data_IF_652946655800
#
_entry.id   IF_652946655800
#
_cell.length_a   1.000
_cell.length_b   1.000
_cell.length_c   1.000
_cell.angle_alpha   90.00
_cell.angle_beta   90.00
_cell.angle_gamma   90.00
#
_symmetry.space_group_name_H-M   'P 1'
#
loop_
_entity.id
_entity.type
_entity.pdbx_description
1 polymer ?
#
# COMPACT_ATOMS: atom_id res chain seq x y z
N UNK A 1 -13.39 -22.72 8.06
CA UNK A 1 -12.28 -22.62 7.92
C UNK A 1 -11.81 -22.14 6.38
N UNK A 2 -11.25 -21.37 5.67
CA UNK A 2 -10.96 -20.86 4.74
C UNK A 2 -10.49 -22.18 4.03
N UNK A 3 -11.15 -22.60 2.43
CA UNK A 3 -10.02 -23.30 1.12
C UNK A 3 -8.67 -23.14 0.96
N UNK A 4 -7.60 -24.12 1.21
CA UNK A 4 -6.41 -23.39 0.28
C UNK A 4 -6.27 -22.35 -0.54
N UNK A 5 -7.28 -22.66 -1.48
CA UNK A 5 -7.24 -21.62 -2.71
C UNK A 5 -7.58 -20.27 -1.91
N UNK A 6 -8.52 -20.06 -1.45
CA UNK A 6 -9.15 -18.88 -0.56
C UNK A 6 -8.20 -18.47 0.14
N UNK A 7 -7.11 -18.91 1.10
CA UNK A 7 -6.18 -18.65 1.83
C UNK A 7 -5.19 -17.99 0.57
N UNK A 8 -4.59 -18.85 -0.68
CA UNK A 8 -3.70 -18.10 -1.31
C UNK A 8 -3.88 -16.85 -1.90
N UNK A 9 -5.46 -17.15 -2.78
CA UNK A 9 -5.73 -15.17 -3.06
C UNK A 9 -5.78 -14.19 -2.03
N UNK A 10 -6.63 -14.49 -0.64
CA UNK A 10 -5.79 -13.95 0.62
C UNK A 10 -4.25 -13.33 0.77
N UNK A 11 -3.56 -14.49 0.57
CA UNK A 11 -1.78 -13.97 -0.20
C UNK A 11 -1.28 -13.38 -0.70
N UNK A 12 -2.01 -13.37 -1.54
CA UNK A 12 -1.87 -12.68 -3.51
C UNK A 12 -1.91 -11.06 -2.91
N UNK A 13 -3.77 -11.10 -2.47
CA UNK A 13 -3.67 -9.88 -2.30
C UNK A 13 -2.91 -9.17 -0.97
N UNK A 14 -3.00 -9.57 -0.18
CA UNK A 14 -2.43 -9.12 0.94
C UNK A 14 -0.35 -8.60 0.27
N UNK A 15 -0.23 -9.63 -0.13
CA UNK A 15 1.41 -9.04 -0.92
C UNK A 15 1.01 -7.87 -1.83
N UNK A 16 0.13 -7.81 -2.74
CA UNK A 16 0.00 -6.43 -3.46
C UNK A 16 -0.41 -5.19 -2.22
N UNK A 17 -1.10 -5.48 -1.50
CA UNK A 17 -0.95 -4.26 -0.55
C UNK A 17 0.22 -3.68 0.32
N UNK A 18 0.79 -5.01 0.70
CA UNK A 18 2.17 -4.98 1.22
C UNK A 18 3.13 -3.94 0.70
N UNK A 19 3.00 -4.42 -1.08
CA UNK A 19 4.06 -4.03 -1.94
C UNK A 19 3.42 -2.14 -2.05
N UNK A 20 2.68 -2.33 -2.52
CA UNK A 20 1.53 -0.62 -2.83
C UNK A 20 1.98 0.29 -1.44
N UNK A 21 1.89 -0.26 -0.07
CA UNK A 21 1.86 0.53 0.73
C UNK A 21 3.67 0.99 1.18
N UNK A 22 4.33 -0.52 0.64
CA UNK A 22 5.80 -0.45 0.70
C UNK A 22 6.47 0.82 -0.37
N UNK A 23 5.70 0.74 -1.43
CA UNK A 23 6.29 1.91 -2.08
C UNK A 23 5.90 3.23 -1.78
N UNK A 24 4.13 3.38 -1.52
CA UNK A 24 4.44 4.66 -0.72
C UNK A 24 5.08 5.32 0.30
N UNK A 25 5.48 4.46 1.47
CA UNK A 25 6.27 4.84 2.55
C UNK A 25 7.80 4.90 1.74
N UNK A 26 8.47 3.97 0.96
CA UNK A 26 10.18 4.59 0.38
C UNK A 26 9.93 5.68 -0.22
N UNK A 27 8.87 6.32 -1.01
CA UNK A 27 9.05 7.08 -1.55
C UNK A 27 9.25 8.69 -1.14
N UNK A 28 10.02 8.97 -0.63
CA UNK A 28 10.21 10.67 -0.31
C UNK A 28 9.79 11.98 -0.72
N UNK A 29 9.24 11.44 -1.99
CA UNK A 29 8.65 12.57 -3.29
C UNK A 29 7.02 12.43 -3.02
N UNK A 30 6.58 11.79 -1.88
CA UNK A 30 4.91 11.45 -1.75
C UNK A 30 4.68 12.24 0.02
N UNK A 31 4.47 13.62 0.18
CA UNK A 31 3.97 14.07 1.27
C UNK A 31 2.78 13.24 2.33
N UNK A 32 3.30 12.28 3.70
CA UNK A 32 2.13 11.81 3.94
C UNK A 32 0.62 12.34 3.66
N UNK A 33 0.55 13.55 4.04
CA UNK A 33 -1.00 14.45 3.42
C UNK A 33 -1.46 14.15 2.32
N UNK A 34 -0.92 13.23 1.32
CA UNK A 34 -1.34 12.94 -0.25
C UNK A 34 -1.89 11.36 -0.14
N UNK A 35 -1.25 10.65 1.19
CA UNK A 35 -1.78 9.33 1.09
C UNK A 35 -3.17 9.04 0.69
N UNK A 36 -4.06 9.66 1.39
CA UNK A 36 -6.15 9.51 1.08
C UNK A 36 -5.97 9.19 -0.16
N UNK A 37 -5.39 10.59 -0.96
CA UNK A 37 -5.52 10.52 -2.36
C UNK A 37 -5.21 9.40 -3.08
N UNK A 38 -3.70 9.10 -2.64
CA UNK A 38 -3.05 7.99 -3.37
C UNK A 38 -3.89 6.53 -3.49
N UNK A 39 -4.21 6.54 -1.90
CA UNK A 39 -5.67 5.16 -1.69
C UNK A 39 -6.71 4.56 -2.35
N UNK A 40 -7.23 6.18 -2.79
CA UNK A 40 -8.85 6.33 -3.69
C UNK A 40 -8.33 5.84 -5.17
N UNK A 41 -7.25 6.40 -5.20
CA UNK A 41 -6.62 6.09 -7.05
C UNK A 41 -5.95 4.49 -6.81
N UNK A 42 -5.78 3.65 -5.91
CA UNK A 42 -5.65 1.71 -5.49
C UNK A 42 -6.35 1.52 -6.52
N UNK A 43 -5.84 0.32 -7.32
CA UNK A 43 -6.45 -0.71 -8.43
C UNK A 43 -7.13 -1.91 -7.12
N UNK A 44 -6.19 -1.92 -6.02
CA UNK A 44 -6.57 -2.62 -5.01
C UNK A 44 -7.97 -2.11 -3.76
N UNK A 45 -8.62 -1.27 -4.04
CA UNK A 45 -9.05 -0.21 -3.56
C UNK A 45 -9.21 0.18 -2.37
N UNK A 46 -8.17 0.56 -1.51
CA UNK A 46 -7.25 0.61 -0.74
C UNK A 46 -8.09 2.06 0.10
N UNK A 47 -8.60 3.15 -1.00
CA UNK A 47 -9.54 3.64 -0.40
C UNK A 47 -11.09 3.55 -0.31
N UNK A 48 -11.27 2.58 -0.17
CA UNK A 48 -12.82 2.03 0.49
C UNK A 48 -12.33 1.26 1.79
N UNK A 49 -10.87 0.59 2.40
CA UNK A 49 -11.17 -0.14 2.58
C UNK A 49 -11.17 0.50 4.44
N UNK A 50 -11.69 0.49 5.03
CA UNK A 50 -12.12 0.87 6.66
C UNK A 50 -10.99 1.39 7.31
N UNK A 51 -10.20 -0.12 7.09
CA UNK A 51 -9.05 -0.19 8.22
C UNK A 51 -8.23 0.56 7.49
N UNK A 52 -7.76 0.46 6.28
CA UNK A 52 -6.14 1.47 5.78
C UNK A 52 -6.86 2.77 5.92
N UNK A 53 -8.22 3.27 5.62
CA UNK A 53 -8.43 4.53 5.81
C UNK A 53 -8.39 5.51 7.04
N UNK A 54 -9.00 4.94 7.89
CA UNK A 54 -9.22 4.98 8.99
C UNK A 54 -7.96 5.48 10.15
N UNK A 55 -6.81 4.15 9.32
CA UNK A 55 -5.52 4.32 9.99
C UNK A 55 -4.78 5.60 9.48
N UNK A 56 -5.06 5.73 8.36
CA UNK A 56 -4.07 6.61 7.48
C UNK A 56 -4.94 8.40 8.28
N UNK A 57 -6.00 7.94 8.39
CA UNK A 57 -6.81 9.63 8.85
C UNK A 57 -6.50 9.94 10.23
N UNK A 58 -6.55 8.82 11.25
CA UNK A 58 -5.81 9.21 12.49
C UNK A 58 -4.79 9.28 12.77
N UNK A 59 -3.66 8.65 12.19
CA UNK A 59 -2.43 9.03 12.21
C UNK A 59 -1.99 10.29 11.42
N UNK A 60 -2.69 10.96 10.61
CA UNK A 60 -2.74 12.49 10.04
C UNK A 60 -3.08 13.40 10.75
N UNK A 61 -3.96 13.16 11.73
CA UNK A 61 -5.05 13.50 12.74
C UNK A 61 -4.05 13.95 14.12
N UNK A 62 -3.21 12.98 14.54
CA UNK A 62 -2.11 13.10 15.42
C UNK A 62 -0.46 13.72 15.25
N UNK A 63 -0.26 13.83 13.66
CA UNK A 63 1.05 14.22 13.11
C UNK A 63 1.60 13.11 12.96
N UNK A 64 1.82 12.38 13.37
CA UNK A 64 2.08 10.81 12.57
C UNK A 64 3.38 11.06 11.36
N UNK A 65 4.58 11.26 11.62
CA UNK A 65 5.62 12.09 10.10
C UNK A 65 5.09 11.06 9.22
N UNK A 66 4.79 9.61 9.08
CA UNK A 66 4.74 8.80 8.07
C UNK A 66 3.16 8.30 8.22
N UNK A 67 2.26 9.17 8.00
CA UNK A 67 0.75 9.00 8.10
C UNK A 67 0.68 7.89 8.47
N UNK A 68 1.42 6.78 9.54
CA UNK A 68 0.83 5.38 9.79
C UNK A 68 1.01 4.40 8.70
N UNK A 69 1.64 4.76 8.05
CA UNK A 69 1.68 3.83 6.64
C UNK A 69 2.89 2.91 6.78
N UNK A 70 3.62 3.40 7.80
CA UNK A 70 4.76 2.21 8.26
C UNK A 70 4.17 0.99 9.23
N UNK A 71 3.20 1.23 10.31
CA UNK A 71 2.27 0.77 10.80
C UNK A 71 1.58 -0.56 9.78
N UNK A 72 1.06 -0.23 8.79
CA UNK A 72 0.33 -0.83 8.26
C UNK A 72 0.91 -1.96 7.14
N UNK A 73 2.33 -1.34 6.56
CA UNK A 73 3.11 -1.94 6.00
C UNK A 73 3.62 -3.39 6.81
N UNK A 74 3.92 -3.26 8.23
CA UNK A 74 4.68 -4.24 9.48
C UNK A 74 2.74 -5.29 9.53
N UNK A 75 2.00 -4.29 9.62
CA UNK A 75 0.60 -5.74 9.66
C UNK A 75 0.32 -6.59 8.34
N UNK A 76 0.52 -5.88 7.07
CA UNK A 76 -0.03 -6.59 6.23
C UNK A 76 1.40 -7.57 5.74
N UNK A 77 2.41 -7.18 6.77
CA UNK A 77 3.98 -8.39 6.28
C UNK A 77 3.84 -9.33 7.25
N UNK A 78 3.40 -9.25 8.59
CA UNK A 78 2.63 -10.37 9.50
C UNK A 78 1.51 -10.80 8.94
N UNK A 79 0.64 -10.70 8.13
CA UNK A 79 -0.53 -11.28 7.60
C UNK A 79 0.02 -12.24 6.33
N UNK A 80 0.68 -11.42 5.70
CA UNK A 80 1.73 -12.51 4.48
C UNK A 80 2.56 -13.19 4.92
N UNK A 81 3.28 -13.35 5.92
CA UNK A 81 3.89 -14.25 7.30
C UNK A 81 2.67 -15.54 7.23
N UNK A 82 1.45 -14.81 8.45
CA UNK A 82 0.69 -16.13 8.31
C UNK A 82 0.49 -16.75 7.77
N UNK A 83 -0.23 -15.99 6.65
CA UNK A 83 -0.87 -17.36 5.53
C UNK A 83 0.09 -17.67 4.79
N UNK A 84 1.42 -17.36 4.18
CA UNK A 84 2.15 -18.00 3.77
C UNK A 84 2.61 -19.53 4.93
N UNK A 85 2.44 -19.29 6.26
CA UNK A 85 2.47 -20.96 7.09
C UNK A 85 1.38 -21.47 7.04
N UNK A 86 0.37 -21.16 6.87
CA UNK A 86 -0.84 -22.24 6.41
C UNK A 86 -0.80 -22.40 5.21
N UNK A 87 0.00 -22.20 4.26
CA UNK A 87 -0.01 -22.75 2.70
C UNK A 87 1.30 -23.29 2.79
N UNK A 88 2.18 -23.54 3.68
CA UNK A 88 3.43 -24.43 4.41
C UNK A 88 4.30 -23.61 2.47
N UNK A 89 4.55 -22.13 2.19
CA UNK A 89 4.78 -21.35 1.13
C UNK A 89 5.67 -20.25 1.83
N UNK A 90 6.43 -19.86 1.04
CA UNK A 90 6.94 -18.60 1.27
C UNK A 90 6.53 -17.40 0.39
N UNK A 91 6.75 -15.57 1.09
CA UNK A 91 6.68 -14.92 0.70
C UNK A 91 7.05 -14.48 -0.92
N UNK A 92 8.27 -15.03 -1.24
CA UNK A 92 8.80 -15.12 -2.92
C UNK A 92 7.74 -15.67 -3.52
N UNK A 93 7.43 -16.81 -3.42
CA UNK A 93 6.93 -18.33 -4.42
C UNK A 93 5.01 -17.45 -4.15
N UNK A 94 4.78 -16.43 -3.19
CA UNK A 94 3.09 -16.02 -3.38
C UNK A 94 4.02 -14.31 -4.60
N UNK A 95 4.45 -13.85 -4.54
CA UNK A 95 5.09 -12.87 -5.20
C UNK A 95 5.28 -12.93 -6.96
N UNK A 96 6.26 -14.15 -6.83
CA UNK A 96 6.40 -14.48 -8.26
C UNK A 96 5.04 -15.32 -8.89
N UNK A 97 3.77 -15.63 -8.12
CA UNK A 97 2.50 -15.88 -8.67
C UNK A 97 1.78 -14.37 -9.21
N UNK A 98 2.30 -13.45 -8.67
CA UNK A 98 1.25 -12.03 -9.43
C UNK A 98 1.33 -12.00 -10.89
N UNK A 99 0.99 -11.51 -11.45
CA UNK A 99 1.55 -11.31 -12.96
C UNK A 99 1.81 -9.84 -12.63
N UNK A 100 3.23 -10.05 -13.52
CA UNK A 100 4.42 -8.43 -13.59
C UNK A 100 3.23 -7.11 -14.44
N UNK A 101 2.22 -7.95 -14.92
CA UNK A 101 2.08 -6.29 -15.51
C UNK A 101 1.11 -5.63 -14.63
N UNK A 102 0.03 -6.60 -13.53
CA UNK A 102 -0.32 -6.22 -12.58
C UNK A 102 0.90 -5.49 -11.49
N UNK A 103 1.82 -5.74 -11.62
CA UNK A 103 2.73 -5.27 -10.06
C UNK A 103 3.17 -3.90 -10.72
N UNK A 104 3.57 -3.68 -12.46
CA UNK A 104 3.76 -2.58 -12.66
C UNK A 104 2.95 -1.64 -12.70
N UNK A 105 1.52 -2.24 -13.00
CA UNK A 105 0.57 -1.41 -12.66
C UNK A 105 -0.29 -0.58 -11.27
N UNK A 106 0.69 -1.50 -9.99
CA UNK A 106 0.65 -0.66 -9.02
C UNK A 106 1.84 -0.26 -8.44
N UNK A 107 2.58 0.09 -8.98
CA UNK A 107 3.61 0.33 -9.22
C UNK A 107 3.62 1.60 -9.49
N UNK A 108 2.64 2.20 -10.64
CA UNK A 108 2.38 3.55 -11.72
C UNK A 108 1.30 3.91 -10.78
N UNK A 109 0.53 3.45 -9.99
CA UNK A 109 -0.81 4.38 -9.37
C UNK A 109 -0.08 4.65 -8.01
N UNK A 110 1.38 4.33 -7.95
CA UNK A 110 2.16 5.12 -6.63
C UNK A 110 2.97 6.63 -7.46
N UNK A 111 4.06 5.54 -7.95
CA UNK A 111 5.32 6.84 -8.84
C UNK A 111 4.88 7.63 -10.09
N UNK A 112 3.57 7.41 -10.28
CA UNK A 112 2.82 8.51 -11.89
C UNK A 112 2.22 9.69 -10.82
N UNK A 113 2.98 11.13 -11.84
CA UNK A 113 2.47 12.18 -11.05
C UNK A 113 1.25 12.39 -10.55
N UNK A 114 0.94 12.77 -9.54
CA UNK A 114 -0.33 13.22 -9.50
C UNK A 114 -0.86 14.72 -10.10
N UNK A 115 -1.26 15.00 -11.08
CA UNK A 115 -1.19 16.41 -11.89
C UNK A 115 -1.93 17.00 -10.74
N UNK A 116 -1.54 18.21 -10.22
CA UNK A 116 -1.52 18.98 -8.99
C UNK A 116 -0.34 19.46 -8.00
N UNK A 117 0.22 20.38 -8.51
CA UNK A 117 1.18 21.00 -7.86
C UNK A 117 2.53 21.02 -7.93
N UNK A 118 3.15 21.14 -9.03
CA UNK A 118 4.49 21.64 -9.17
C UNK A 118 4.24 23.40 -8.67
N UNK A 119 5.35 23.64 -7.69
CA UNK A 119 5.42 24.50 -7.03
C UNK A 119 5.58 26.01 -8.33
N UNK A 120 4.56 26.96 -7.15
CA UNK A 120 5.17 28.38 -7.86
C UNK A 120 5.73 28.66 -6.62
N UNK A 121 7.78 28.96 -6.39
CA UNK A 121 7.64 29.61 -5.30
C UNK A 121 7.52 31.29 -5.86
N UNK A 122 6.78 31.02 -4.75
CA UNK A 122 6.17 33.18 -4.65
C UNK A 122 7.65 33.84 -4.05
N UNK A 123 8.85 33.96 -5.06
CA UNK A 123 9.51 34.76 -5.14
C UNK A 123 8.90 35.83 -5.20
N UNK A 124 9.27 37.29 -4.13
CA UNK A 124 9.48 39.24 -4.53
C UNK A 124 8.34 38.91 -4.77
N UNK A 125 7.92 39.86 -3.71
CA UNK A 125 7.41 41.67 -3.61
C UNK A 125 7.50 41.90 -2.21
#
# INVERSE_FOLDING_TARGET
MLSPQEVRRQAEYCTCVLLQLGWMAGNPSIPPARYPELLKRSSLKLGDDPFITMTVEEALMMGQPDGGVTGLVHFYEGLVHALCQVLETDAESIEQEIPLEFLKKLAEEVFFDLPGELGIPSGDR
#
